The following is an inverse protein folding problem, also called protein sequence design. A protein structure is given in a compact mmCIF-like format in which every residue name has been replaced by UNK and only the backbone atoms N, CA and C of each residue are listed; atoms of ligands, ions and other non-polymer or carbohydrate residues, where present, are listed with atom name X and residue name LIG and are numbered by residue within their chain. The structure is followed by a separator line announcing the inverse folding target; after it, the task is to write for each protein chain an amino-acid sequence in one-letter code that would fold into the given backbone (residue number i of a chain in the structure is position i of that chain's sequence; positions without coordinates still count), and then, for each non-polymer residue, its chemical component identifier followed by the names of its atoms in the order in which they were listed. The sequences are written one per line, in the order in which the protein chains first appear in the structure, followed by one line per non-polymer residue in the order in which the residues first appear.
data_IF_702358846946
#
_entry.id   IF_702358846946
#
_cell.length_a   1.000
_cell.length_b   1.000
_cell.length_c   1.000
_cell.angle_alpha   90.00
_cell.angle_beta   90.00
_cell.angle_gamma   90.00
#
_symmetry.space_group_name_H-M   'P 1'
#
loop_
_entity.id
_entity.type
_entity.pdbx_description
1 polymer ?
#
# COMPACT_ATOMS: atom_id res chain seq x y z
N UNK A 1 -86.96 -32.16 16.00
CA UNK A 1 -86.74 -30.32 15.47
C UNK A 1 -85.15 -30.33 16.26
N UNK A 2 -84.12 -30.26 16.61
CA UNK A 2 -82.52 -30.06 17.51
C UNK A 2 -81.79 -29.05 16.52
N UNK A 3 -81.78 -27.76 16.92
CA UNK A 3 -81.21 -26.73 16.80
C UNK A 3 -79.40 -27.02 17.00
N UNK A 4 -78.77 -27.36 16.03
CA UNK A 4 -77.40 -26.90 16.24
C UNK A 4 -76.70 -25.49 16.16
N UNK A 5 -75.84 -25.27 17.11
CA UNK A 5 -75.17 -24.25 17.55
C UNK A 5 -74.44 -24.02 17.00
N UNK A 6 -73.37 -23.36 16.30
CA UNK A 6 -72.06 -23.70 15.44
C UNK A 6 -71.74 -22.32 16.42
N UNK A 7 -70.29 -22.83 17.25
CA UNK A 7 -69.62 -21.81 17.82
C UNK A 7 -68.45 -21.34 16.77
N UNK A 8 -68.06 -20.48 16.34
CA UNK A 8 -66.83 -20.41 15.87
C UNK A 8 -65.78 -19.74 16.94
N UNK A 9 -64.97 -20.08 17.11
CA UNK A 9 -63.57 -19.77 17.76
C UNK A 9 -62.58 -18.64 16.85
N UNK A 10 -62.67 -17.40 16.92
CA UNK A 10 -61.67 -16.48 16.37
C UNK A 10 -60.18 -16.83 17.00
N UNK A 11 -59.37 -17.67 16.27
CA UNK A 11 -58.28 -17.60 17.12
C UNK A 11 -57.30 -16.25 16.63
N UNK A 12 -57.14 -15.32 17.28
CA UNK A 12 -56.56 -13.82 17.22
C UNK A 12 -54.81 -14.69 17.18
N UNK A 13 -54.04 -14.65 15.92
CA UNK A 13 -52.59 -14.76 15.88
C UNK A 13 -51.78 -13.78 16.06
N UNK A 14 -51.48 -13.46 17.23
CA UNK A 14 -50.17 -12.38 17.46
C UNK A 14 -49.01 -12.58 16.66
N UNK A 15 -48.83 -11.86 15.42
CA UNK A 15 -47.38 -11.91 14.66
C UNK A 15 -46.65 -10.90 15.47
N UNK A 16 -45.81 -11.96 15.92
CA UNK A 16 -44.80 -10.87 16.92
C UNK A 16 -43.94 -10.45 16.01
N UNK A 17 -43.53 -9.25 15.28
CA UNK A 17 -42.85 -8.60 14.57
C UNK A 17 -41.87 -8.58 15.73
N UNK A 18 -40.67 -9.32 15.62
CA UNK A 18 -39.09 -9.26 15.79
C UNK A 18 -38.45 -8.06 14.60
N UNK A 19 -37.70 -7.21 14.97
CA UNK A 19 -36.88 -6.66 15.06
C UNK A 19 -35.75 -7.37 14.46
N UNK A 20 -35.46 -7.79 13.36
CA UNK A 20 -34.52 -8.27 12.33
C UNK A 20 -32.93 -7.57 13.47
N UNK A 21 -32.34 -7.83 13.90
CA UNK A 21 -30.81 -7.22 14.04
C UNK A 21 -30.63 -6.71 13.07
N UNK A 22 -29.56 -5.69 12.74
CA UNK A 22 -28.96 -4.91 11.41
C UNK A 22 -27.91 -6.07 10.93
N UNK A 23 -27.78 -6.73 10.34
CA UNK A 23 -26.61 -7.56 9.85
C UNK A 23 -25.64 -7.10 9.95
N UNK A 24 -24.33 -7.59 10.68
CA UNK A 24 -22.87 -6.75 11.03
C UNK A 24 -22.26 -7.06 9.65
N UNK A 25 -21.73 -5.93 9.03
CA UNK A 25 -21.37 -6.08 7.86
C UNK A 25 -19.88 -6.54 8.35
N UNK A 26 -19.57 -7.41 7.86
CA UNK A 26 -18.51 -8.42 8.68
C UNK A 26 -17.22 -8.10 7.67
N UNK A 27 -17.34 -7.09 6.80
CA UNK A 27 -16.16 -6.63 6.59
C UNK A 27 -15.53 -5.39 7.30
N UNK A 28 -16.42 -4.74 8.58
CA UNK A 28 -15.84 -4.02 9.47
C UNK A 28 -15.04 -4.68 10.37
N UNK A 29 -13.81 -4.02 10.80
CA UNK A 29 -13.36 -4.97 12.25
C UNK A 29 -12.66 -3.57 12.97
N UNK A 30 -12.20 -3.54 14.04
CA UNK A 30 -11.55 -2.44 14.81
C UNK A 30 -9.93 -2.62 14.85
N UNK A 31 -9.38 -1.45 14.92
CA UNK A 31 -7.91 -1.82 15.05
C UNK A 31 -7.06 -2.11 16.32
N UNK A 32 -6.64 -3.28 16.57
CA UNK A 32 -6.14 -4.25 17.79
C UNK A 32 -4.71 -3.97 17.75
N UNK A 33 -4.05 -2.66 17.27
CA UNK A 33 -2.69 -2.60 17.17
C UNK A 33 -2.03 -3.30 15.74
N UNK A 34 -0.60 -3.22 15.81
CA UNK A 34 0.19 -3.88 15.12
C UNK A 34 0.27 -5.83 15.22
N UNK A 35 -0.02 -6.04 13.78
CA UNK A 35 0.18 -5.88 12.62
C UNK A 35 -1.32 -5.97 12.51
N UNK A 36 -1.78 -4.45 11.64
CA UNK A 36 -3.03 -3.70 11.50
C UNK A 36 -4.31 -4.20 10.89
N UNK A 37 -4.04 -5.36 9.96
CA UNK A 37 -4.37 -5.95 9.07
C UNK A 37 -4.49 -7.14 9.51
N UNK A 38 -5.05 -8.00 9.83
CA UNK A 38 -5.51 -9.48 10.48
C UNK A 38 -6.23 -11.13 9.70
N UNK A 39 -6.69 -10.27 8.71
CA UNK A 39 -7.34 -11.16 7.81
C UNK A 39 -6.77 -12.26 6.89
N UNK A 40 -5.80 -11.12 6.38
CA UNK A 40 -4.69 -11.58 5.30
C UNK A 40 -3.58 -11.31 5.57
N UNK A 41 -2.15 -11.87 5.07
CA UNK A 41 -0.80 -11.47 4.81
C UNK A 41 -0.82 -10.12 4.37
N UNK A 42 -0.57 -9.02 4.43
CA UNK A 42 -0.23 -8.00 3.60
C UNK A 42 0.87 -7.37 3.52
N UNK A 43 1.13 -6.41 2.52
CA UNK A 43 3.09 -5.96 2.31
C UNK A 43 2.50 -4.83 1.50
N UNK A 44 3.89 -4.14 1.51
CA UNK A 44 4.02 -2.78 1.17
C UNK A 44 2.82 -1.51 0.89
N UNK A 45 2.33 -1.11 1.76
CA UNK A 45 1.41 -0.19 2.47
C UNK A 45 1.37 1.25 1.12
N UNK A 46 0.17 1.44 0.68
CA UNK A 46 0.32 2.63 -0.17
C UNK A 46 -0.64 2.98 0.41
N UNK A 47 -0.85 4.23 1.48
CA UNK A 47 -1.69 5.16 1.62
C UNK A 47 -2.29 6.15 0.95
N UNK A 48 -3.43 6.57 0.56
CA UNK A 48 -4.54 7.62 -0.23
C UNK A 48 -5.54 8.23 0.67
N UNK A 49 -5.91 9.42 0.91
CA UNK A 49 -6.57 10.42 1.21
C UNK A 49 -7.17 11.02 0.25
N UNK A 50 -8.50 10.71 -0.05
CA UNK A 50 -9.52 10.87 -0.56
C UNK A 50 -10.78 11.14 0.50
N UNK A 51 -11.21 12.89 0.44
CA UNK A 51 -12.37 13.28 1.26
C UNK A 51 -11.70 13.41 2.35
N UNK A 52 -12.99 13.00 3.08
CA UNK A 52 -12.64 12.63 4.85
C UNK A 52 -12.25 11.11 4.74
N UNK A 53 -11.75 10.45 3.81
CA UNK A 53 -11.39 9.06 3.94
C UNK A 53 -10.16 8.77 3.45
N UNK A 54 -9.55 7.50 4.90
CA UNK A 54 -8.12 7.12 4.45
C UNK A 54 -8.75 5.97 3.66
N UNK A 55 -7.54 5.23 2.39
CA UNK A 55 -7.28 4.61 1.23
C UNK A 55 -6.10 3.94 1.80
N UNK A 56 -5.90 2.37 2.25
CA UNK A 56 -4.64 1.54 2.00
C UNK A 56 -4.74 0.59 1.02
N UNK A 57 -3.85 0.76 0.34
CA UNK A 57 -3.77 -0.40 -0.81
C UNK A 57 -2.24 -1.13 -0.48
N UNK A 58 -2.71 -2.29 -0.52
CA UNK A 58 -1.62 -3.27 -0.16
C UNK A 58 -1.55 -4.84 -1.10
N UNK A 59 -0.13 -5.28 -1.10
CA UNK A 59 0.32 -6.30 -1.82
C UNK A 59 -0.46 -7.46 -0.94
N UNK A 60 -0.77 -8.86 -1.11
CA UNK A 60 -1.56 -9.71 -0.67
C UNK A 60 -0.15 -11.15 -0.74
N UNK A 61 0.03 -11.09 0.42
CA UNK A 61 1.38 -12.34 0.62
C UNK A 61 0.64 -13.94 0.53
N UNK A 62 0.70 -14.40 -0.30
CA UNK A 62 -0.21 -16.16 -0.55
C UNK A 62 1.20 -16.76 -0.39
N UNK A 63 2.42 -16.58 0.66
CA UNK A 63 3.17 -17.73 0.52
C UNK A 63 2.92 -18.73 1.64
N UNK A 64 2.20 -20.00 2.13
CA UNK A 64 1.94 -20.80 2.72
C UNK A 64 2.73 -22.49 2.83
N UNK A 65 3.87 -21.89 2.20
CA UNK A 65 5.00 -23.09 2.25
C UNK A 65 5.73 -22.82 4.17
N UNK A 66 5.95 -24.06 4.54
CA UNK A 66 6.45 -24.08 5.84
C UNK A 66 8.36 -23.42 5.92
N UNK A 67 8.73 -23.66 4.62
CA UNK A 67 9.83 -23.48 4.51
C UNK A 67 10.41 -21.94 4.43
N UNK A 68 9.21 -20.94 4.39
CA UNK A 68 9.84 -19.88 4.27
C UNK A 68 9.73 -19.01 5.54
N UNK A 69 11.18 -18.86 5.85
CA UNK A 69 11.95 -18.10 6.68
C UNK A 69 11.84 -16.09 6.43
N UNK A 70 11.82 -15.49 7.31
CA UNK A 70 11.62 -14.26 7.40
C UNK A 70 12.91 -13.73 6.63
N UNK A 71 14.35 -14.58 6.58
CA UNK A 71 14.84 -14.28 5.58
C UNK A 71 14.71 -14.14 3.71
N UNK A 72 13.50 -14.55 3.22
CA UNK A 72 12.93 -14.74 2.20
C UNK A 72 13.46 -15.47 1.32
N UNK A 73 13.89 -16.55 1.63
CA UNK A 73 14.99 -16.77 0.37
C UNK A 73 14.32 -18.16 -0.69
N UNK A 74 12.53 -18.27 0.20
CA UNK A 74 11.76 -18.83 -0.86
C UNK A 74 10.96 -17.75 -1.94
N UNK A 75 11.05 -16.94 -1.89
CA UNK A 75 10.47 -15.45 -2.83
C UNK A 75 9.15 -15.36 -2.20
N UNK A 76 8.59 -14.57 -2.73
CA UNK A 76 7.02 -13.54 -2.61
C UNK A 76 6.26 -14.54 -3.37
N UNK A 77 4.81 -14.78 -3.33
CA UNK A 77 3.79 -14.80 -4.00
C UNK A 77 2.61 -14.25 -3.44
N UNK A 78 2.77 -12.96 -4.41
CA UNK A 78 1.67 -12.10 -4.57
C UNK A 78 1.02 -12.63 -5.64
N UNK A 79 -0.19 -12.19 -5.06
CA UNK A 79 -1.52 -12.75 -5.99
C UNK A 79 -1.93 -11.66 -7.24
N UNK A 80 -2.04 -10.60 -5.85
CA UNK A 80 -3.37 -9.62 -6.55
C UNK A 80 -3.19 -8.30 -4.78
N UNK A 81 -3.54 -7.34 -5.36
CA UNK A 81 -4.13 -5.95 -4.44
C UNK A 81 -5.34 -6.37 -3.88
N UNK A 82 -4.92 -5.72 -2.21
CA UNK A 82 -6.15 -5.52 -1.45
C UNK A 82 -6.45 -4.10 -1.08
N UNK A 83 -7.63 -3.78 -1.11
CA UNK A 83 -7.57 -2.49 -0.06
C UNK A 83 -8.68 -2.28 1.19
N UNK A 84 -7.68 -1.63 1.76
CA UNK A 84 -8.37 -1.17 3.12
C UNK A 84 -8.95 0.27 3.55
N UNK A 85 -9.92 0.70 4.40
CA UNK A 85 -10.30 2.22 4.74
C UNK A 85 -11.00 2.36 5.82
N UNK A 86 -10.54 3.75 6.00
CA UNK A 86 -11.04 4.01 7.65
C UNK A 86 -11.33 5.61 7.73
N UNK A 87 -12.34 5.89 8.11
CA UNK A 87 -12.73 7.43 8.68
C UNK A 87 -12.09 7.95 9.78
N UNK A 88 -11.30 7.11 11.02
CA UNK A 88 -11.22 7.43 12.44
C UNK A 88 -9.93 6.72 12.96
N UNK A 89 -9.27 5.97 12.05
CA UNK A 89 -8.15 5.27 12.29
C UNK A 89 -8.44 3.85 13.19
N UNK A 90 -9.60 3.67 13.57
CA UNK A 90 -9.98 2.28 14.70
C UNK A 90 -10.70 1.21 13.70
N UNK A 91 -11.55 1.95 13.19
CA UNK A 91 -12.73 1.07 12.58
C UNK A 91 -12.37 0.81 11.15
N UNK A 92 -11.45 -0.24 10.87
CA UNK A 92 -11.55 -0.20 9.65
C UNK A 92 -12.38 -1.02 8.44
N UNK A 93 -12.44 -1.00 7.47
CA UNK A 93 -13.18 -1.74 6.15
C UNK A 93 -12.54 -2.24 5.15
N UNK A 94 -12.56 -3.77 5.18
CA UNK A 94 -12.14 -4.72 4.13
C UNK A 94 -12.68 -4.32 2.95
N UNK A 95 -12.14 -4.16 1.95
CA UNK A 95 -13.05 -4.14 0.41
C UNK A 95 -12.31 -5.29 -0.62
N UNK A 96 -11.80 -6.20 0.03
CA UNK A 96 -11.16 -7.46 -0.36
C UNK A 96 -10.24 -7.29 -2.11
N UNK A 97 -9.99 -8.06 -2.72
CA UNK A 97 -9.29 -7.76 -3.97
C UNK A 97 -9.76 -6.76 -4.49
N UNK A 98 -8.96 -5.72 -5.14
CA UNK A 98 -9.48 -5.10 -6.32
C UNK A 98 -8.66 -4.96 -7.45
N UNK A 99 -7.55 -5.48 -7.85
CA UNK A 99 -6.63 -6.12 -8.72
C UNK A 99 -6.08 -7.08 -8.65
N UNK A 100 -5.77 -7.71 -10.17
CA UNK A 100 -4.45 -8.61 -9.86
C UNK A 100 -4.29 -8.53 -11.53
N UNK A 101 -2.44 -9.15 -11.28
CA UNK A 101 -2.15 -8.75 -12.56
C UNK A 101 -2.27 -9.90 -13.51
N UNK A 102 -3.06 -10.58 -13.33
CA UNK A 102 -4.23 -11.28 -14.85
C UNK A 102 -5.31 -10.28 -15.20
N UNK A 103 -5.72 -9.15 -15.11
CA UNK A 103 -6.09 -8.32 -15.57
C UNK A 103 -5.53 -7.26 -16.63
N UNK A 104 -3.75 -7.47 -16.64
CA UNK A 104 -3.16 -7.05 -17.62
C UNK A 104 -2.55 -8.29 -18.82
N UNK A 105 -2.81 -7.99 -19.71
CA UNK A 105 -2.58 -8.12 -21.26
C UNK A 105 -0.57 -8.71 -20.93
N UNK A 106 -0.34 -8.11 -21.13
CA UNK A 106 0.94 -8.32 -20.56
C UNK A 106 2.12 -8.51 -19.79
N UNK A 107 1.31 -8.73 -18.38
CA UNK A 107 1.84 -9.53 -17.06
C UNK A 107 1.97 -10.54 -16.81
N UNK A 108 2.79 -11.67 -16.36
CA UNK A 108 2.44 -12.80 -16.12
C UNK A 108 2.13 -13.53 -14.75
N UNK A 109 1.90 -12.23 -14.07
CA UNK A 109 1.89 -12.43 -12.16
C UNK A 109 2.66 -11.66 -11.50
N UNK A 110 2.77 -11.71 -10.08
CA UNK A 110 3.28 -11.42 -9.34
C UNK A 110 2.92 -9.60 -8.94
N UNK A 111 1.83 -9.21 -7.81
CA UNK A 111 1.51 -8.11 -7.67
C UNK A 111 2.34 -7.45 -6.44
N UNK A 112 3.74 -6.67 -7.06
CA UNK A 112 4.35 -5.94 -5.96
C UNK A 112 4.03 -4.62 -5.95
N UNK A 113 4.83 -4.23 -5.29
CA UNK A 113 4.39 -2.46 -4.26
C UNK A 113 3.36 -1.69 -5.49
N UNK A 114 2.71 -1.03 -5.17
CA UNK A 114 1.70 -0.15 -6.02
C UNK A 114 1.69 1.21 -5.07
N UNK A 115 1.26 2.22 -6.00
CA UNK A 115 0.41 3.35 -5.31
C UNK A 115 -0.62 4.09 -5.89
N UNK A 116 -1.61 4.11 -5.18
CA UNK A 116 -2.82 5.11 -6.34
C UNK A 116 -2.61 6.80 -5.69
N UNK A 117 -2.90 7.53 -6.66
CA UNK A 117 -2.98 9.02 -6.47
C UNK A 117 -4.27 9.09 -7.43
N UNK A 118 -5.04 10.04 -7.03
CA UNK A 118 -6.27 10.87 -7.46
C UNK A 118 -5.56 12.15 -8.17
N UNK A 119 -6.27 12.52 -9.88
CA UNK A 119 -6.23 13.66 -10.78
C UNK A 119 -6.94 13.49 -11.43
N UNK A 120 -7.95 14.61 -11.61
CA UNK A 120 -9.03 15.02 -11.89
C UNK A 120 -10.21 14.38 -12.22
N UNK A 121 -10.60 13.96 -11.08
CA UNK A 121 -11.44 13.04 -10.59
C UNK A 121 -11.52 11.43 -10.92
N UNK A 122 -9.85 11.21 -11.54
CA UNK A 122 -9.62 9.79 -11.74
C UNK A 122 -8.74 9.50 -11.12
N UNK A 123 -8.52 7.90 -10.70
CA UNK A 123 -7.73 7.15 -9.80
C UNK A 123 -6.82 6.43 -10.44
N UNK A 124 -4.93 6.58 -10.35
CA UNK A 124 -4.48 6.20 -11.26
C UNK A 124 -3.80 5.11 -10.26
N UNK A 125 -3.53 3.78 -10.39
CA UNK A 125 -2.73 2.85 -9.51
C UNK A 125 -1.15 2.36 -10.62
N UNK A 126 0.03 2.61 -10.39
CA UNK A 126 0.64 2.41 -10.78
C UNK A 126 0.99 1.29 -9.68
N UNK A 127 1.87 0.41 -10.41
CA UNK A 127 1.96 -0.96 -9.87
C UNK A 127 3.13 -2.06 -10.45
N UNK A 128 3.55 -2.01 -9.42
CA UNK A 128 4.65 -3.63 -10.00
C UNK A 128 4.53 -4.75 -10.29
N UNK A 129 4.39 -5.40 -11.37
CA UNK A 129 4.19 -6.66 -12.19
C UNK A 129 5.54 -7.47 -12.67
N UNK A 130 5.54 -8.83 -12.95
CA UNK A 130 6.07 -9.71 -13.51
C UNK A 130 5.28 -9.26 -15.20
N UNK A 131 6.49 -8.61 -15.83
CA UNK A 131 5.98 -8.61 -17.48
C UNK A 131 5.67 -10.49 -18.06
N UNK A 132 5.72 -10.75 -19.12
CA UNK A 132 5.65 -11.52 -19.85
C UNK A 132 7.00 -11.26 -20.74
N UNK A 133 7.54 -12.84 -21.19
CA UNK A 133 9.03 -12.89 -21.88
C UNK A 133 9.34 -11.44 -22.19
N UNK A 134 8.61 -11.06 -23.07
CA UNK A 134 9.42 -10.01 -23.96
C UNK A 134 9.67 -8.77 -23.00
N UNK A 135 9.36 -8.40 -21.99
CA UNK A 135 9.58 -7.46 -21.09
C UNK A 135 10.62 -7.47 -20.23
N UNK A 136 11.09 -8.85 -20.27
CA UNK A 136 12.84 -9.38 -19.76
C UNK A 136 12.71 -9.02 -17.96
N UNK A 137 11.74 -9.10 -17.42
CA UNK A 137 11.31 -8.93 -16.03
C UNK A 137 10.12 -8.37 -15.44
N UNK A 138 10.39 -7.69 -13.75
CA UNK A 138 9.57 -6.48 -14.06
C UNK A 138 9.45 -5.72 -14.53
N UNK A 139 7.66 -4.85 -14.29
CA UNK A 139 7.59 -3.61 -15.02
C UNK A 139 6.66 -2.84 -14.21
N UNK A 140 6.36 -1.64 -14.52
CA UNK A 140 5.55 -0.97 -13.89
C UNK A 140 4.51 -0.80 -14.85
N UNK A 141 2.84 -1.38 -14.59
CA UNK A 141 1.93 -0.68 -14.92
C UNK A 141 1.07 0.66 -14.52
N UNK A 142 0.19 0.63 -15.47
CA UNK A 142 -1.01 1.79 -14.98
C UNK A 142 -2.24 1.65 -15.07
N UNK A 143 -2.83 1.24 -14.21
CA UNK A 143 -4.80 1.03 -14.05
C UNK A 143 -5.51 1.94 -13.75
N UNK A 144 -6.47 2.60 -14.46
CA UNK A 144 -7.52 3.70 -13.90
C UNK A 144 -8.70 3.36 -13.61
N UNK A 145 -9.26 4.01 -12.74
CA UNK A 145 -10.91 3.91 -12.69
C UNK A 145 -11.57 5.08 -12.06
N UNK A 146 -12.90 5.56 -11.86
CA UNK A 146 -14.00 6.08 -11.49
C UNK A 146 -14.00 6.48 -10.08
N UNK A 147 -13.05 5.38 -9.10
CA UNK A 147 -13.42 5.39 -7.78
C UNK A 147 -12.66 4.87 -7.19
N UNK A 148 -11.83 5.18 -5.93
CA UNK A 148 -10.92 4.90 -5.29
C UNK A 148 -11.05 3.29 -4.60
N UNK A 149 -11.93 2.83 -5.19
CA UNK A 149 -11.93 1.40 -4.85
C UNK A 149 -12.74 0.56 -5.95
N UNK A 150 -11.79 0.98 -7.36
CA UNK A 150 -12.53 0.43 -8.74
C UNK A 150 -13.72 0.35 -8.98
N UNK A 151 -14.16 -0.24 -10.27
CA UNK A 151 -12.86 -1.57 -10.89
C UNK A 151 -12.17 -0.69 -11.45
N UNK A 152 -10.84 -1.38 -11.03
CA UNK A 152 -9.59 -0.85 -12.06
C UNK A 152 -9.56 -0.81 -13.87
N UNK A 153 -8.94 -0.79 -14.51
CA UNK A 153 -8.84 -1.06 -15.86
C UNK A 153 -7.09 -1.06 -16.30
N UNK A 154 -6.98 -1.77 -17.03
CA UNK A 154 -5.72 -1.26 -17.86
C UNK A 154 -5.44 -0.48 -18.62
N UNK A 155 -4.71 0.70 -18.37
CA UNK A 155 -5.10 2.26 -19.08
C UNK A 155 -4.44 2.29 -20.26
N UNK A 156 -3.20 1.18 -20.83
CA UNK A 156 -2.58 1.53 -21.91
C UNK A 156 -1.88 0.07 -22.22
N UNK A 157 -2.77 -1.07 -21.72
CA UNK A 157 -2.26 -2.32 -22.83
C UNK A 157 -0.95 -2.54 -22.75
N UNK A 158 0.21 -1.98 -21.96
CA UNK A 158 1.56 -2.60 -22.06
C UNK A 158 2.06 -1.54 -20.70
N UNK A 159 3.35 -2.43 -20.93
CA UNK A 159 4.04 -1.61 -19.77
C UNK A 159 4.08 -0.36 -19.44
N UNK A 160 4.25 0.80 -18.73
CA UNK A 160 4.94 2.28 -18.40
C UNK A 160 6.30 2.33 -18.54
N UNK A 161 6.52 1.39 -17.83
CA UNK A 161 8.21 1.61 -17.65
C UNK A 161 8.42 -0.31 -17.72
N UNK A 162 9.38 -0.50 -18.64
CA UNK A 162 10.34 -1.49 -18.78
C UNK A 162 11.69 -1.86 -18.40
N UNK A 163 12.72 -2.89 -18.57
CA UNK A 163 13.53 -2.96 -18.09
C UNK A 163 14.93 -1.86 -19.61
N UNK A 164 14.07 -2.17 -20.77
CA UNK A 164 14.84 -1.93 -22.11
C UNK A 164 15.07 -0.07 -21.74
N UNK A 165 14.11 0.34 -20.68
CA UNK A 165 13.63 2.05 -20.62
C UNK A 165 15.32 2.29 -19.38
N UNK A 166 15.64 1.65 -18.74
CA UNK A 166 16.28 1.60 -17.42
C UNK A 166 17.44 0.78 -17.07
N UNK A 167 17.98 0.27 -18.48
CA UNK A 167 19.30 -0.28 -18.20
C UNK A 167 20.64 0.59 -17.71
N UNK A 168 20.78 0.28 -16.42
CA UNK A 168 21.59 1.21 -15.77
C UNK A 168 23.22 0.21 -15.69
N UNK A 169 23.44 -1.16 -16.45
CA UNK A 169 24.51 -1.82 -16.62
C UNK A 169 24.85 -2.76 -15.33
N UNK A 170 23.66 -2.07 -14.58
CA UNK A 170 23.24 -3.56 -12.99
C UNK A 170 22.72 -4.52 -13.73
N UNK A 171 22.82 -5.29 -12.90
CA UNK A 171 21.79 -6.88 -13.02
C UNK A 171 20.49 -7.01 -12.16
N UNK A 172 19.47 -6.40 -12.36
CA UNK A 172 18.33 -7.57 -11.88
C UNK A 172 17.16 -6.73 -12.96
N UNK A 173 16.37 -8.27 -12.90
CA UNK A 173 15.22 -8.34 -13.56
C UNK A 173 14.35 -7.57 -12.78
N UNK A 174 14.49 -7.31 -11.75
CA UNK A 174 13.42 -6.45 -10.85
C UNK A 174 14.33 -4.89 -11.10
N UNK A 175 14.86 -3.95 -11.68
CA UNK A 175 14.96 -2.93 -11.55
C UNK A 175 13.75 -2.13 -11.53
N UNK A 176 12.92 -2.83 -12.11
CA UNK A 176 11.80 -1.37 -12.03
C UNK A 176 10.35 -1.81 -11.40
N UNK A 177 10.46 -1.15 -10.13
CA UNK A 177 10.10 -1.47 -9.63
C UNK A 177 9.35 -0.38 -8.39
N UNK A 178 8.33 -1.26 -7.46
CA UNK A 178 7.87 0.43 -6.31
C UNK A 178 7.86 1.55 -6.70
N UNK A 179 6.94 1.58 -7.80
CA UNK A 179 6.57 3.45 -8.18
C UNK A 179 5.59 4.06 -7.33
N UNK A 180 6.53 5.23 -6.69
CA UNK A 180 5.39 6.15 -6.18
C UNK A 180 5.55 7.26 -7.16
N UNK A 181 4.27 8.18 -6.89
CA UNK A 181 4.09 9.14 -7.59
C UNK A 181 3.07 10.49 -6.69
N UNK A 182 3.92 11.78 -6.35
CA UNK A 182 3.29 13.17 -6.25
C UNK A 182 3.02 14.25 -7.11
N UNK A 183 1.84 14.93 -7.13
CA UNK A 183 1.47 16.01 -7.83
C UNK A 183 2.05 16.85 -7.35
N UNK A 184 2.87 18.06 -7.98
CA UNK A 184 3.25 18.98 -7.65
C UNK A 184 2.68 20.34 -7.68
N UNK A 185 2.77 21.31 -6.99
CA UNK A 185 1.51 22.80 -7.27
C UNK A 185 1.44 23.28 -8.44
N UNK A 186 2.66 23.30 -9.43
CA UNK A 186 2.29 23.79 -10.66
C UNK A 186 1.36 22.61 -11.61
N UNK A 187 0.98 21.58 -11.02
CA UNK A 187 0.09 20.54 -11.65
C UNK A 187 1.22 19.31 -12.47
N UNK A 188 2.11 19.05 -12.29
CA UNK A 188 3.13 18.69 -13.02
C UNK A 188 2.97 17.00 -11.56
N UNK A 189 2.92 16.02 -12.57
CA UNK A 189 2.74 14.44 -11.58
C UNK A 189 4.45 13.91 -11.81
N UNK A 190 5.04 13.73 -10.90
CA UNK A 190 6.40 13.08 -10.67
C UNK A 190 6.65 11.65 -10.54
N UNK A 191 6.81 10.48 -10.96
CA UNK A 191 7.20 9.36 -10.55
C UNK A 191 8.38 9.15 -10.56
N UNK A 192 9.10 8.57 -9.02
CA UNK A 192 10.27 7.81 -8.60
C UNK A 192 9.80 5.80 -8.43
N UNK A 193 10.96 5.48 -8.69
CA UNK A 193 10.72 3.85 -8.69
C UNK A 193 11.98 3.87 -9.02
N UNK A 194 12.78 1.78 -8.48
CA UNK A 194 13.58 1.46 -9.06
C UNK A 194 14.06 0.58 -7.77
N UNK A 195 14.84 -0.67 -8.10
CA UNK A 195 15.84 -1.09 -7.25
C UNK A 195 17.55 -1.06 -7.64
N UNK A 196 18.03 -0.59 -6.65
CA UNK A 196 19.29 -0.42 -6.40
C UNK A 196 20.11 0.92 -6.82
N UNK A 197 18.62 1.76 -7.42
CA UNK A 197 18.64 2.67 -8.32
C UNK A 197 17.77 3.45 -8.06
N UNK A 198 17.49 4.69 -7.63
CA UNK A 198 16.70 5.43 -7.56
C UNK A 198 15.87 6.52 -8.52
N UNK A 199 15.25 6.01 -9.67
CA UNK A 199 14.74 6.29 -11.11
C UNK A 199 13.59 7.59 -11.22
N UNK A 200 13.81 8.79 -11.64
CA UNK A 200 12.69 9.88 -11.42
C UNK A 200 12.01 10.31 -13.03
N UNK A 201 11.05 10.57 -13.32
CA UNK A 201 10.17 11.29 -14.21
C UNK A 201 9.44 11.85 -14.18
N UNK A 202 9.11 13.37 -14.68
CA UNK A 202 7.65 13.64 -14.96
C UNK A 202 6.30 12.61 -16.15
N UNK A 203 5.57 12.99 -15.82
CA UNK A 203 4.76 12.36 -16.07
C UNK A 203 3.62 13.31 -17.07
N UNK A 204 3.57 13.02 -18.09
CA UNK A 204 2.33 13.99 -19.08
C UNK A 204 0.92 13.95 -18.42
N UNK A 205 0.07 15.30 -18.37
CA UNK A 205 -1.11 15.21 -18.24
C UNK A 205 -2.23 14.15 -18.23
N UNK A 206 -1.93 13.20 -18.99
CA UNK A 206 -2.57 12.11 -18.96
C UNK A 206 -2.15 10.89 -18.63
N UNK A 207 -1.65 11.29 -17.67
CA UNK A 207 -0.85 9.84 -16.39
C UNK A 207 -0.66 8.21 -16.93
N UNK A 208 -0.22 8.22 -18.26
CA UNK A 208 0.01 7.06 -18.48
C UNK A 208 1.08 7.27 -19.79
N UNK A 209 2.08 8.23 -19.78
CA UNK A 209 2.95 8.66 -20.60
C UNK A 209 4.13 9.48 -19.25
N UNK A 210 5.26 8.92 -19.82
CA UNK A 210 6.31 10.29 -19.15
C UNK A 210 6.28 11.49 -20.34
N UNK A 211 6.23 12.78 -19.30
CA UNK A 211 6.74 13.52 -20.08
C UNK A 211 7.90 14.23 -20.67
N UNK A 212 8.71 13.43 -20.13
CA UNK A 212 10.58 13.94 -20.26
C UNK A 212 11.40 12.90 -20.08
N UNK A 213 12.97 13.10 -20.52
CA UNK A 213 13.72 11.90 -19.70
C UNK A 213 13.39 11.12 -18.50
N UNK A 214 14.09 10.06 -18.14
CA UNK A 214 13.83 9.34 -16.97
C UNK A 214 15.73 9.93 -16.30
N UNK A 215 15.79 10.56 -15.09
CA UNK A 215 17.05 10.83 -14.65
C UNK A 215 17.10 9.89 -13.30
N UNK A 216 18.16 9.89 -12.53
CA UNK A 216 18.80 9.55 -11.40
C UNK A 216 18.78 10.27 -10.32
N UNK A 217 18.44 10.10 -9.03
CA UNK A 217 18.51 10.60 -7.91
C UNK A 217 19.33 9.97 -7.30
N UNK A 218 20.79 10.48 -6.87
CA UNK A 218 21.72 10.02 -6.17
C UNK A 218 21.59 9.84 -4.85
N UNK A 219 21.13 8.40 -3.67
CA UNK A 219 20.63 8.68 -2.50
C UNK A 219 21.81 7.26 -1.99
N UNK A 220 22.50 7.64 -0.71
CA UNK A 220 22.91 6.95 -0.04
C UNK A 220 22.37 5.29 0.53
N UNK A 221 23.20 4.10 0.11
CA UNK A 221 22.81 2.94 0.73
C UNK A 221 20.99 2.74 0.05
N UNK A 222 20.69 3.55 -1.32
CA UNK A 222 19.71 2.81 -1.84
C UNK A 222 19.28 1.86 -1.88
N UNK A 223 18.10 1.42 -1.89
CA UNK A 223 18.01 -0.56 -1.98
C UNK A 223 16.28 -0.60 -3.16
N UNK A 224 15.60 0.12 -2.24
CA UNK A 224 13.87 0.15 -3.25
C UNK A 224 12.93 1.12 -2.34
N UNK A 225 11.57 1.12 -1.83
CA UNK A 225 10.93 1.77 -2.21
C UNK A 225 10.35 3.19 -1.82
N UNK A 226 10.80 3.81 -2.89
CA UNK A 226 11.02 5.82 -2.72
C UNK A 226 9.31 5.74 -2.52
N UNK A 227 9.13 6.62 -1.45
CA UNK A 227 7.89 7.33 -1.02
C UNK A 227 7.80 8.51 -1.08
N UNK A 228 7.66 9.60 -2.39
CA UNK A 228 7.58 10.86 -2.65
C UNK A 228 6.41 11.52 -1.85
N UNK A 229 6.44 12.50 -0.83
CA UNK A 229 5.79 13.30 -0.20
C UNK A 229 6.17 14.65 -0.04
N UNK A 230 5.37 15.73 0.52
CA UNK A 230 5.56 17.37 0.75
C UNK A 230 4.67 17.56 2.04
N UNK A 231 5.52 18.14 2.70
CA UNK A 231 4.81 19.15 3.84
C UNK A 231 5.41 20.67 4.11
N UNK A 232 4.31 21.53 3.77
CA UNK A 232 5.41 23.12 3.74
C UNK A 232 5.78 23.02 2.27
N UNK A 233 7.21 23.40 2.36
CA UNK A 233 7.96 23.70 1.61
C UNK A 233 8.92 22.92 1.38
N UNK A 234 9.04 21.57 1.86
CA UNK A 234 9.73 20.92 1.25
C UNK A 234 9.03 19.58 0.91
N UNK A 235 10.10 18.98 0.19
CA UNK A 235 10.04 17.63 -0.27
C UNK A 235 10.58 16.57 0.40
N UNK A 236 9.86 15.36 0.76
CA UNK A 236 10.43 14.61 1.15
C UNK A 236 10.48 13.16 0.41
N UNK A 237 11.79 12.57 0.08
CA UNK A 237 11.80 11.20 -0.82
C UNK A 237 12.45 10.14 0.39
N UNK A 238 11.43 9.36 0.88
CA UNK A 238 11.12 8.23 2.08
C UNK A 238 12.12 7.28 1.32
N UNK A 239 13.06 6.55 1.60
CA UNK A 239 13.19 5.54 0.84
C UNK A 239 13.83 4.33 1.77
N UNK A 240 13.94 2.84 1.66
CA UNK A 240 14.22 2.04 1.97
C UNK A 240 15.88 1.61 1.73
N UNK A 241 17.06 1.47 2.84
CA UNK A 241 18.33 1.70 2.27
C UNK A 241 18.61 0.70 3.78
N UNK A 242 20.31 0.52 2.61
CA UNK A 242 20.22 -1.27 3.44
C UNK A 242 21.23 -0.33 4.69
N UNK A 243 21.02 -0.65 5.69
CA UNK A 243 21.37 -0.75 7.13
C UNK A 243 22.45 -1.56 7.20
N UNK A 244 22.63 -2.48 8.95
CA UNK A 244 23.59 -2.97 9.54
C UNK A 244 23.39 -4.66 8.58
N UNK A 245 23.23 -4.68 7.18
CA UNK A 245 22.78 -6.06 6.52
C UNK A 245 21.90 -6.42 6.17
N UNK A 246 20.74 -5.32 6.91
CA UNK A 246 19.42 -5.58 6.61
C UNK A 246 18.74 -4.12 5.99
N UNK A 247 17.53 -4.16 5.42
CA UNK A 247 16.24 -3.08 5.30
C UNK A 247 16.26 -2.59 6.70
N UNK A 248 16.32 -0.81 6.63
CA UNK A 248 16.05 0.12 7.19
C UNK A 248 15.58 1.02 6.29
N UNK A 249 14.72 2.10 7.16
CA UNK A 249 14.30 3.35 6.06
C UNK A 249 14.86 4.92 6.45
N UNK A 250 15.37 5.32 5.33
CA UNK A 250 15.90 6.47 5.66
C UNK A 250 15.32 7.66 4.86
N UNK A 251 15.85 8.66 4.71
CA UNK A 251 14.78 9.70 3.58
C UNK A 251 16.05 10.77 3.27
N UNK A 252 15.15 11.64 2.49
CA UNK A 252 16.19 12.87 1.78
C UNK A 252 14.98 13.70 1.38
N UNK A 253 15.50 15.32 2.03
CA UNK A 253 14.95 16.47 2.11
C UNK A 253 15.14 17.58 0.65
N UNK A 254 14.42 18.24 -0.20
CA UNK A 254 14.51 19.40 -0.52
C UNK A 254 13.81 19.88 -1.11
N UNK A 255 13.98 21.71 -1.06
CA UNK A 255 13.16 22.81 -0.94
C UNK A 255 12.41 22.54 -2.65
N UNK A 256 12.83 21.53 -3.62
CA UNK A 256 12.33 21.31 -4.91
C UNK A 256 12.43 20.04 -5.21
N UNK A 257 11.33 19.22 -5.94
CA UNK A 257 10.71 18.00 -6.61
C UNK A 257 11.62 17.69 -6.91
N UNK A 258 12.59 18.25 -8.11
CA UNK A 258 13.70 18.30 -8.78
C UNK A 258 15.35 17.91 -7.90
N UNK A 259 15.51 18.56 -7.16
CA UNK A 259 15.89 18.17 -6.08
C UNK A 259 16.98 19.75 -5.81
N UNK A 260 18.15 19.94 -5.37
CA UNK A 260 19.14 18.67 -5.33
C UNK A 260 18.60 18.00 -3.64
N UNK A 261 18.39 16.86 -3.71
CA UNK A 261 17.95 16.32 -2.79
C UNK A 261 19.22 16.00 -2.18
N UNK A 262 19.32 16.61 -0.44
CA UNK A 262 19.49 16.53 0.98
C UNK A 262 19.77 14.80 1.18
N UNK A 263 20.05 13.91 1.63
CA UNK A 263 20.02 12.76 2.36
C UNK A 263 20.19 13.30 4.09
N UNK A 264 19.05 12.98 5.15
CA UNK A 264 18.76 12.74 5.97
C UNK A 264 19.55 12.25 7.15
N UNK A 265 19.30 11.06 6.66
CA UNK A 265 19.63 9.77 7.32
C UNK A 265 18.37 9.08 7.55
N UNK A 266 18.99 7.40 8.82
CA UNK A 266 17.83 6.84 8.74
C UNK A 266 16.32 7.16 9.99
N UNK A 267 15.23 6.19 9.66
CA UNK A 267 13.85 6.95 10.58
C UNK A 267 13.50 5.92 11.01
N UNK A 268 13.38 4.53 10.18
CA UNK A 268 13.13 3.34 11.34
C UNK A 268 13.79 2.49 10.82
N UNK A 269 14.66 1.63 12.14
CA UNK A 269 15.18 0.58 11.77
C UNK A 269 14.48 -0.78 11.09
N UNK A 270 14.93 -2.19 11.31
CA UNK A 270 14.36 -2.94 10.71
C UNK A 270 13.47 -3.51 11.11
N UNK A 271 12.63 -3.86 10.09
CA UNK A 271 11.22 -4.54 10.07
C UNK A 271 11.50 -5.88 11.01
N UNK A 272 10.64 -5.96 12.27
CA UNK A 272 10.69 -8.08 12.93
C UNK A 272 9.97 -8.42 12.33
N UNK A 273 10.73 -9.97 11.96
CA UNK A 273 10.45 -11.00 11.63
C UNK A 273 10.28 -10.86 9.88
N UNK A 274 10.73 -10.04 9.53
CA UNK A 274 10.76 -9.65 7.76
C UNK A 274 12.41 -8.85 7.58
N UNK A 275 12.58 -9.26 6.34
CA UNK A 275 14.21 -8.90 6.30
C UNK A 275 13.55 -7.53 4.76
N UNK A 276 12.73 -7.44 4.54
CA UNK A 276 12.28 -6.38 3.76
C UNK A 276 11.60 -5.25 5.10
N UNK A 277 11.46 -4.48 4.43
CA UNK A 277 10.27 -3.36 5.47
C UNK A 277 10.25 -2.15 3.81
N UNK A 278 8.90 -1.58 3.82
CA UNK A 278 8.12 -0.53 2.55
C UNK A 278 7.84 0.72 3.10
N UNK A 279 7.76 2.08 2.85
CA UNK A 279 7.45 3.02 3.84
C UNK A 279 6.03 3.46 2.78
N UNK A 280 4.99 3.73 3.32
CA UNK A 280 3.95 4.37 2.81
C UNK A 280 3.58 5.39 4.12
N UNK A 281 3.68 6.78 3.30
CA UNK A 281 3.39 7.99 4.58
C UNK A 281 2.39 9.15 4.15
N UNK A 282 1.33 8.85 4.61
CA UNK A 282 0.41 10.01 4.67
C UNK A 282 -0.15 11.29 5.89
N UNK A 283 -0.75 12.57 5.72
CA UNK A 283 -1.44 12.88 6.65
C UNK A 283 -2.63 12.88 6.45
N UNK A 284 -3.59 12.29 7.86
CA UNK A 284 -4.84 12.63 7.56
C UNK A 284 -4.78 12.82 8.95
N UNK A 285 -6.40 14.01 9.07
CA UNK A 285 -6.51 14.42 10.07
C UNK A 285 -5.84 15.09 10.83
N UNK A 286 -5.01 15.87 10.48
CA UNK A 286 -4.23 16.32 10.75
C UNK A 286 -2.92 15.94 11.53
N UNK A 287 -2.70 14.73 11.45
CA UNK A 287 -1.36 13.98 11.92
C UNK A 287 -0.75 13.17 10.86
N UNK A 288 0.11 12.62 11.13
CA UNK A 288 1.11 12.06 10.19
C UNK A 288 1.55 10.89 10.84
N UNK A 289 1.25 9.67 9.25
CA UNK A 289 1.10 8.45 9.85
C UNK A 289 2.14 7.62 8.33
N UNK A 290 3.45 6.84 8.87
CA UNK A 290 3.94 6.18 8.56
C UNK A 290 3.85 4.50 8.99
N UNK A 291 3.44 4.15 7.55
CA UNK A 291 2.51 2.79 7.41
C UNK A 291 3.88 1.97 6.83
N UNK A 292 3.75 0.55 7.33
CA UNK A 292 4.88 -0.01 7.08
C UNK A 292 4.88 -1.65 6.94
N UNK A 293 5.41 -2.64 6.58
CA UNK A 293 5.19 -4.19 7.24
C UNK A 293 6.44 -4.58 8.15
N UNK A 294 5.70 -5.97 8.58
CA UNK A 294 6.55 -6.61 9.56
C UNK A 294 6.04 -8.26 9.47
N UNK A 295 6.73 -9.58 9.40
CA UNK A 295 6.71 -10.60 9.67
C UNK A 295 5.72 -11.25 11.08
N UNK A 296 4.86 -10.39 12.13
CA UNK A 296 4.21 -10.58 13.47
C UNK A 296 3.15 -11.33 13.34
N UNK A 297 2.55 -11.29 12.66
CA UNK A 297 1.19 -12.32 12.00
C UNK A 297 1.20 -13.72 11.74
N UNK A 298 0.57 -14.10 13.12
CA UNK A 298 0.16 -15.39 12.99
C UNK A 298 -1.30 -15.75 11.80
N UNK A 299 -1.54 -16.76 11.43
CA UNK A 299 -2.68 -16.71 10.63
C UNK A 299 -3.26 -17.71 9.92
N UNK A 300 -4.54 -18.77 10.37
CA UNK A 300 -4.69 -19.84 9.62
C UNK A 300 -2.93 -21.09 10.11
N UNK A 301 -2.72 -20.61 11.09
CA UNK A 301 -1.50 -21.56 11.62
C UNK A 301 0.17 -21.57 11.12
N UNK A 302 -0.20 -20.45 10.35
CA UNK A 302 0.74 -20.22 9.59
C UNK A 302 1.69 -18.40 10.53
N UNK A 303 3.06 -18.94 10.83
CA UNK A 303 3.77 -17.21 11.63
C UNK A 303 3.79 -16.43 10.33
N UNK A 304 3.97 -15.33 10.29
CA UNK A 304 4.48 -14.38 9.57
C UNK A 304 6.10 -14.96 9.11
N UNK A 305 6.66 -14.08 8.20
CA UNK A 305 7.89 -14.64 7.69
C UNK A 305 8.17 -13.35 6.67
N UNK A 306 9.25 -13.52 6.10
CA UNK A 306 9.39 -13.05 4.58
C UNK A 306 8.33 -12.57 3.47
N UNK A 307 7.88 -13.40 3.08
CA UNK A 307 6.96 -13.83 2.15
C UNK A 307 5.52 -13.91 2.99
N UNK A 308 5.28 -13.64 3.88
CA UNK A 308 3.98 -13.67 5.06
C UNK A 308 3.89 -12.50 5.74
N UNK A 309 4.24 -11.54 5.24
CA UNK A 309 4.03 -9.75 6.08
C UNK A 309 3.14 -9.36 6.33
N UNK A 310 2.95 -8.33 7.38
CA UNK A 310 1.49 -7.65 8.03
C UNK A 310 1.43 -6.42 7.75
N UNK A 311 1.23 -5.13 7.32
CA UNK A 311 0.90 -4.14 7.35
C UNK A 311 0.88 -3.29 9.04
N UNK A 312 1.64 -2.66 9.55
CA UNK A 312 1.76 -2.07 10.07
C UNK A 312 1.43 -0.28 10.44
N UNK A 313 1.01 0.84 11.14
CA UNK A 313 1.66 2.18 11.37
C UNK A 313 1.48 2.36 12.54
N UNK A 314 2.17 3.29 12.81
CA UNK A 314 2.91 4.42 13.79
C UNK A 314 2.36 5.65 13.15
N UNK A 315 2.47 6.85 14.06
CA UNK A 315 2.43 7.87 14.31
C UNK A 315 3.71 8.90 13.68
N UNK A 316 4.07 9.65 12.76
CA UNK A 316 5.12 9.92 12.41
C UNK A 316 5.11 11.91 12.74
N UNK A 317 6.55 11.81 13.40
CA UNK A 317 6.33 13.14 14.13
C UNK A 317 7.64 14.05 13.24
N UNK A 318 7.43 15.43 13.33
CA UNK A 318 8.66 16.16 12.48
C UNK A 318 9.08 17.13 13.96
N UNK A 319 10.20 17.88 13.36
CA UNK A 319 11.19 18.39 14.71
C UNK A 319 10.47 19.93 14.03
N UNK A 320 10.88 20.93 14.00
CA UNK A 320 10.47 22.19 13.93
C UNK A 320 11.06 22.81 13.05
N UNK A 321 12.45 22.06 12.36
CA UNK A 321 13.05 22.78 11.05
C UNK A 321 12.66 21.59 9.99
N UNK A 322 11.41 20.60 10.45
CA UNK A 322 10.88 19.66 9.30
C UNK A 322 11.81 18.59 9.14
N UNK A 323 12.53 17.96 9.76
CA UNK A 323 12.95 16.95 9.89
C UNK A 323 12.23 16.05 9.99
N UNK A 324 12.33 14.37 10.23
CA UNK A 324 11.79 13.69 10.63
C UNK A 324 12.27 12.93 11.52
N UNK A 325 11.51 13.30 12.93
CA UNK A 325 11.99 12.23 14.18
C UNK A 325 12.01 10.56 13.79
N UNK A 326 12.91 9.91 14.52
CA UNK A 326 13.15 8.83 14.56
C UNK A 326 11.71 7.69 14.29
N UNK A 327 10.90 6.75 14.62
CA UNK A 327 10.04 6.34 14.55
C UNK A 327 10.30 4.48 15.08
N UNK A 328 9.99 4.61 16.13
CA UNK A 328 10.05 2.94 17.08
C UNK A 328 8.66 2.55 16.63
N UNK A 329 9.13 1.82 16.43
CA UNK A 329 8.23 0.02 16.24
C UNK A 329 7.27 -0.68 16.98
N UNK A 330 6.21 -0.37 17.09
CA UNK A 330 5.37 -0.62 18.25
C UNK A 330 4.51 -1.78 18.04
N UNK A 331 4.00 -2.76 18.74
CA UNK A 331 2.80 -3.29 18.86
C UNK A 331 1.87 -2.52 19.27
N UNK A 332 1.63 -2.21 19.68
CA UNK A 332 0.33 -1.03 19.85
C UNK A 332 -0.38 -0.20 18.64
N UNK A 333 0.84 0.35 17.82
CA UNK A 333 0.43 1.53 16.72
C UNK A 333 -0.40 2.64 17.21
N UNK A 334 -1.21 3.07 16.35
CA UNK A 334 -2.06 3.98 16.42
C UNK A 334 -3.52 3.08 16.97
N UNK A 335 -3.52 1.97 17.53
CA UNK A 335 -5.01 1.81 18.26
C UNK A 335 -4.92 2.91 19.62
N UNK A 336 -6.38 3.00 19.69
CA UNK A 336 -6.98 3.29 21.30
C UNK A 336 -6.30 2.55 22.24
N UNK A 337 -5.82 3.22 23.45
CA UNK A 337 -5.93 2.33 24.97
C UNK A 337 -6.88 2.20 25.35
N UNK A 338 -7.38 0.47 25.50
CA UNK A 338 -8.21 0.59 26.31
C UNK A 338 -7.99 0.80 27.64
N UNK A 339 -8.63 2.05 28.01
CA UNK A 339 -8.69 2.31 29.95
C UNK A 339 -8.87 1.11 30.60
N UNK A 340 -7.95 0.14 31.12
CA UNK A 340 -8.00 -0.62 31.87
C UNK A 340 -9.11 -0.19 33.32
#
# INVERSE_FOLDING_TARGET
MKNLVYLFALSSAFVSCQKQAPATDDSLFQNQGNPLFRNAFTSDPAPLVVGDRLYVYTGHDECFEDSVGYEGKYGFNLTNWLLYSTDDMQTWKDHGQIFAPADFSWASGEAWAAQCIEKNGKFYFYLTAQGKDEYNGKCIGVAVSDSPTGPFVDAIGKPLISDDMTDNGQRGWWNDIDPTVLTDDDGTTWMCWGNGTCFMAPLKDNMIELADTITVIPLPRYVEGPWLTRRGDYYYLIYVSMGQGRETVSYAMSSSIKGPWQPMGEIAGMAENSFTIHPGVVEYNGKWYFFYHNGNLTLNGYKGAGGRRSVCVEEMQFNEDGTIQYITQTANGVAQKTEE
#
